data_IF_429502789310
#
_entry.id   IF_429502789310
#
_cell.length_a   1.000
_cell.length_b   1.000
_cell.length_c   1.000
_cell.angle_alpha   90.00
_cell.angle_beta   90.00
_cell.angle_gamma   90.00
#
_symmetry.space_group_name_H-M   'P 1'
#
loop_
_entity.id
_entity.type
_entity.pdbx_description
1 polymer ?
#
# COMPACT_ATOMS: atom_id res chain seq x y z
N UNK A 1 14.44 -41.62 -27.48
CA UNK A 1 13.53 -42.32 -26.04
C UNK A 1 11.72 -41.78 -26.30
N UNK A 2 11.02 -43.43 -26.78
CA UNK A 2 9.77 -42.88 -27.25
C UNK A 2 9.00 -41.71 -26.84
N UNK A 3 8.24 -41.06 -27.46
CA UNK A 3 7.33 -40.23 -26.42
C UNK A 3 6.29 -40.74 -25.89
N UNK A 4 5.67 -41.48 -26.80
CA UNK A 4 4.74 -42.71 -25.94
C UNK A 4 4.83 -43.37 -24.97
N UNK A 5 5.60 -43.83 -24.14
CA UNK A 5 6.44 -43.89 -22.70
C UNK A 5 5.80 -42.99 -21.77
N UNK A 6 6.17 -41.70 -21.89
CA UNK A 6 6.36 -40.77 -21.11
C UNK A 6 4.65 -40.71 -20.88
N UNK A 7 3.61 -40.30 -22.05
CA UNK A 7 2.92 -40.45 -22.01
C UNK A 7 1.83 -41.40 -20.93
N UNK A 8 2.53 -42.27 -21.81
CA UNK A 8 1.43 -44.23 -20.24
C UNK A 8 2.17 -43.62 -19.26
N UNK A 9 3.31 -43.43 -18.56
CA UNK A 9 3.33 -43.05 -17.25
C UNK A 9 2.81 -41.73 -17.26
N UNK A 10 2.72 -40.79 -17.49
CA UNK A 10 2.28 -39.77 -16.90
C UNK A 10 0.43 -39.50 -16.32
N UNK A 11 -0.29 -40.77 -17.42
CA UNK A 11 -1.72 -41.18 -16.92
C UNK A 11 -1.66 -41.94 -15.25
N UNK A 12 -0.28 -42.86 -15.22
CA UNK A 12 -0.48 -43.21 -13.84
C UNK A 12 -0.11 -42.19 -12.10
N UNK A 13 0.32 -40.91 -13.01
CA UNK A 13 0.48 -39.94 -11.64
C UNK A 13 -0.57 -39.58 -10.41
N UNK A 14 -2.19 -39.61 -11.17
CA UNK A 14 -2.68 -39.54 -10.42
C UNK A 14 -3.04 -40.75 -9.25
N UNK A 15 -2.73 -42.01 -9.26
CA UNK A 15 -2.72 -42.99 -8.29
C UNK A 15 -1.88 -42.88 -7.63
N UNK A 16 -0.34 -42.45 -8.67
CA UNK A 16 0.79 -42.16 -7.52
C UNK A 16 0.88 -41.02 -6.25
N UNK A 17 -0.45 -40.29 -7.05
CA UNK A 17 -0.25 -38.92 -5.97
C UNK A 17 -1.51 -39.00 -4.96
N UNK A 18 -1.98 -40.04 -4.93
CA UNK A 18 -3.48 -40.31 -4.25
C UNK A 18 -2.87 -41.08 -2.50
N UNK A 19 -1.57 -41.90 -2.85
CA UNK A 19 -1.16 -42.46 -1.80
C UNK A 19 0.15 -41.79 -1.03
N UNK A 20 1.06 -40.53 -2.03
CA UNK A 20 1.84 -40.22 -1.36
C UNK A 20 1.34 -38.64 -1.25
N UNK A 21 0.43 -37.93 -0.98
CA UNK A 21 -0.12 -36.88 -1.16
C UNK A 21 -0.67 -36.75 0.67
N UNK A 22 -0.84 -38.09 1.64
CA UNK A 22 -1.01 -37.68 2.91
C UNK A 22 0.52 -37.46 3.41
N UNK A 23 1.48 -37.59 2.64
CA UNK A 23 3.05 -37.38 3.50
C UNK A 23 3.48 -36.50 3.06
N UNK A 24 2.93 -35.44 1.71
CA UNK A 24 3.98 -34.38 1.55
C UNK A 24 2.92 -33.53 1.88
N UNK A 25 3.63 -32.56 2.81
CA UNK A 25 3.17 -31.17 3.47
C UNK A 25 2.77 -30.32 1.95
N UNK A 26 1.33 -30.01 1.84
CA UNK A 26 0.96 -29.16 0.78
C UNK A 26 1.65 -27.50 0.83
N UNK A 27 3.60 -27.30 0.98
CA UNK A 27 3.77 -26.39 1.47
C UNK A 27 3.45 -25.15 0.03
N UNK A 28 2.97 -25.45 -0.80
CA UNK A 28 2.72 -24.43 -1.96
C UNK A 28 1.02 -23.87 -2.03
N UNK A 29 0.27 -23.52 -1.14
CA UNK A 29 -0.92 -22.98 -0.42
C UNK A 29 -1.01 -21.74 0.49
N UNK A 30 -0.04 -20.67 0.27
CA UNK A 30 -0.17 -19.40 0.91
C UNK A 30 0.75 -18.25 0.10
N UNK A 31 1.20 -18.10 -1.09
CA UNK A 31 1.44 -17.22 -1.37
C UNK A 31 0.53 -16.14 -1.00
N UNK A 32 0.13 -15.49 -0.14
CA UNK A 32 -0.69 -14.64 0.31
C UNK A 32 -0.07 -13.17 0.35
N UNK A 33 -0.96 -12.29 -0.49
CA UNK A 33 -1.06 -11.17 -0.75
C UNK A 33 0.30 -10.37 -0.25
N UNK A 34 1.02 -9.81 -1.02
CA UNK A 34 2.12 -8.88 -0.78
C UNK A 34 1.58 -7.69 -0.08
N UNK A 35 2.00 -7.30 1.19
CA UNK A 35 1.18 -6.87 2.29
C UNK A 35 1.96 -5.28 1.62
N UNK A 36 0.79 -3.83 1.48
CA UNK A 36 1.26 -2.79 1.15
C UNK A 36 2.67 -2.29 2.16
N UNK A 37 3.18 -1.57 1.18
CA UNK A 37 4.88 -1.58 1.27
C UNK A 37 4.81 -0.59 2.49
N UNK A 38 5.40 -1.19 3.95
CA UNK A 38 5.20 -0.30 5.05
C UNK A 38 7.00 0.80 4.86
N UNK A 39 6.72 1.69 4.60
CA UNK A 39 7.72 2.71 4.55
C UNK A 39 8.94 2.53 6.43
N UNK A 40 7.71 2.83 6.94
CA UNK A 40 8.40 2.79 8.73
C UNK A 40 8.96 1.34 9.00
N UNK A 41 8.45 0.51 8.65
CA UNK A 41 8.61 -0.42 8.75
C UNK A 41 10.20 -1.12 7.77
N UNK A 42 10.74 -0.38 7.07
CA UNK A 42 11.87 -0.70 5.82
C UNK A 42 12.85 0.60 6.68
N UNK A 43 12.45 1.22 7.14
CA UNK A 43 13.10 2.81 7.68
C UNK A 43 13.74 2.27 8.93
N UNK A 44 13.45 1.17 9.62
CA UNK A 44 13.37 0.56 11.29
C UNK A 44 12.66 1.71 11.86
N UNK A 45 11.67 2.20 11.65
CA UNK A 45 10.66 3.54 12.85
C UNK A 45 10.34 2.77 13.34
N UNK A 46 9.97 3.23 14.63
CA UNK A 46 8.68 2.48 15.56
C UNK A 46 7.67 3.49 15.72
N UNK A 47 6.53 2.99 15.21
CA UNK A 47 5.18 3.58 15.02
C UNK A 47 4.51 3.77 16.86
N UNK A 48 3.84 4.73 16.95
CA UNK A 48 3.15 4.78 18.66
C UNK A 48 1.93 5.50 18.66
N UNK A 49 1.29 5.67 19.51
CA UNK A 49 0.10 6.44 19.70
C UNK A 49 0.58 7.64 20.42
N UNK A 50 -0.25 8.60 19.96
CA UNK A 50 0.23 10.02 20.36
C UNK A 50 -0.98 10.05 21.52
N UNK A 51 -0.78 10.47 22.87
CA UNK A 51 -1.69 11.03 23.48
C UNK A 51 -1.39 12.39 24.40
N UNK A 52 -0.31 12.90 23.70
CA UNK A 52 0.11 14.40 24.55
C UNK A 52 0.08 15.19 23.63
N UNK A 53 -0.85 15.25 22.36
CA UNK A 53 -0.97 16.42 21.58
C UNK A 53 0.09 16.76 20.45
N UNK A 54 -0.55 17.53 19.69
CA UNK A 54 0.39 18.19 18.46
C UNK A 54 1.91 18.85 18.22
N UNK A 55 2.98 17.55 19.34
CA UNK A 55 4.08 17.93 19.72
C UNK A 55 4.69 17.76 18.53
N UNK A 56 6.07 19.13 17.78
CA UNK A 56 6.49 18.63 16.31
C UNK A 56 7.49 17.73 16.37
N UNK A 57 8.16 17.17 17.80
CA UNK A 57 9.24 16.34 17.95
C UNK A 57 8.41 14.87 17.64
N UNK A 58 6.94 15.03 17.19
CA UNK A 58 6.16 13.81 17.27
C UNK A 58 5.64 14.15 15.72
N UNK A 59 6.17 14.49 14.91
CA UNK A 59 5.31 15.11 13.65
C UNK A 59 3.91 15.81 13.60
N UNK A 60 3.42 16.80 14.39
CA UNK A 60 2.41 17.29 14.90
C UNK A 60 1.35 16.97 14.23
N UNK A 61 0.40 16.97 13.39
CA UNK A 61 -1.09 16.72 13.14
C UNK A 61 -1.36 15.78 12.14
N UNK A 62 -2.15 14.57 12.00
CA UNK A 62 -2.30 13.92 11.03
C UNK A 62 -3.38 14.43 10.19
N UNK A 63 -2.64 14.67 8.38
CA UNK A 63 -4.04 14.55 7.48
C UNK A 63 -5.01 13.66 7.31
N UNK A 64 -6.51 14.50 7.29
CA UNK A 64 -7.49 13.84 7.42
C UNK A 64 -7.87 13.25 5.98
N UNK A 65 -8.60 12.31 6.21
CA UNK A 65 -8.52 11.54 4.42
C UNK A 65 -9.18 12.30 3.15
N UNK A 66 -9.95 13.19 3.71
CA UNK A 66 -10.21 14.31 2.23
C UNK A 66 -8.75 14.96 1.62
N UNK A 67 -8.26 15.52 2.87
CA UNK A 67 -6.39 16.42 2.64
C UNK A 67 -6.10 15.49 1.63
N UNK A 68 -5.69 14.14 2.43
CA UNK A 68 -5.05 13.05 2.00
C UNK A 68 -5.11 12.76 0.38
N UNK A 69 -6.60 12.67 0.21
CA UNK A 69 -7.07 12.10 -1.43
C UNK A 69 -6.70 13.21 -2.53
N UNK A 70 -7.06 14.90 -1.62
CA UNK A 70 -6.57 16.48 -2.81
C UNK A 70 -4.97 15.57 -2.84
N UNK A 71 -3.95 15.70 -2.12
CA UNK A 71 -2.72 15.64 -2.26
C UNK A 71 -2.16 14.41 -3.11
N UNK A 72 -2.88 13.53 -3.08
CA UNK A 72 -2.69 12.74 -3.93
C UNK A 72 -2.92 12.32 -5.94
N UNK A 73 -4.26 13.05 -5.43
CA UNK A 73 -4.28 13.15 -6.81
C UNK A 73 -3.69 14.74 -7.53
N UNK A 74 -3.41 15.92 -6.62
CA UNK A 74 -2.50 17.23 -7.40
C UNK A 74 -1.19 17.16 -7.67
N UNK A 75 -0.49 16.15 -6.91
CA UNK A 75 0.59 15.73 -6.83
C UNK A 75 1.72 14.87 -8.11
N UNK A 76 0.23 14.95 -9.12
CA UNK A 76 0.36 14.63 -10.78
C UNK A 76 0.44 15.34 -11.83
N UNK A 77 0.62 16.42 -11.56
CA UNK A 77 -0.50 17.56 -12.18
C UNK A 77 0.97 18.91 -12.16
N UNK A 78 1.16 19.47 -12.94
CA UNK A 78 2.09 20.75 -12.63
C UNK A 78 0.95 22.30 -12.67
N UNK A 79 1.10 23.08 -12.13
CA UNK A 79 0.39 24.28 -11.62
C UNK A 79 1.38 25.55 -11.34
N UNK A 80 1.03 26.68 -11.94
CA UNK A 80 1.70 27.92 -11.21
C UNK A 80 1.28 28.12 -10.07
N UNK A 81 2.79 27.97 -9.34
CA UNK A 81 2.64 28.08 -7.13
C UNK A 81 2.14 29.37 -7.36
N UNK A 82 2.26 30.67 -7.93
CA UNK A 82 1.24 31.68 -7.84
C UNK A 82 0.38 31.47 -7.73
N UNK A 83 -0.83 30.67 -8.56
CA UNK A 83 -2.26 31.00 -8.80
C UNK A 83 -2.35 30.02 -7.58
N UNK A 84 -1.89 29.48 -7.39
CA UNK A 84 -2.45 28.43 -6.12
C UNK A 84 -2.58 29.11 -5.01
N UNK A 85 -1.25 30.09 -4.23
CA UNK A 85 -1.16 31.05 -3.25
C UNK A 85 -2.26 32.06 -3.41
N UNK A 86 -2.83 32.58 -4.53
CA UNK A 86 -3.51 33.47 -4.65
C UNK A 86 -5.18 32.97 -3.94
N UNK A 87 -5.44 31.79 -5.08
CA UNK A 87 -6.51 31.24 -4.97
C UNK A 87 -6.74 30.76 -3.40
N UNK A 88 -5.40 30.44 -2.50
CA UNK A 88 -5.84 30.19 -1.37
C UNK A 88 -5.82 31.04 -0.40
N UNK A 89 -5.48 32.36 -0.73
CA UNK A 89 -5.21 33.86 0.03
C UNK A 89 -7.10 34.09 -0.21
N UNK A 90 -7.57 34.19 -1.07
CA UNK A 90 -8.73 34.21 -1.28
C UNK A 90 -9.92 33.70 -0.48
N UNK A 91 -9.65 32.59 -0.69
CA UNK A 91 -10.00 31.20 0.01
C UNK A 91 -10.24 31.75 2.12
N UNK A 92 -8.42 31.68 2.49
CA UNK A 92 -8.36 32.34 3.63
C UNK A 92 -9.28 33.73 4.00
N UNK A 93 -9.40 34.62 3.28
CA UNK A 93 -9.85 35.89 3.74
C UNK A 93 -10.90 35.83 3.70
N UNK A 94 -11.54 35.52 2.84
CA UNK A 94 -12.98 35.00 2.83
C UNK A 94 -13.82 34.58 4.32
N UNK A 95 -12.69 33.81 4.44
CA UNK A 95 -13.43 32.76 5.99
C UNK A 95 -12.84 33.37 7.24
N UNK A 96 -11.99 34.30 6.75
CA UNK A 96 -11.49 35.44 8.12
C UNK A 96 -12.18 36.62 8.27
N UNK A 97 -12.63 36.93 7.35
CA UNK A 97 -13.11 38.18 6.99
C UNK A 97 -12.32 39.36 7.05
N UNK A 98 -10.64 38.68 6.24
CA UNK A 98 -9.61 39.95 6.16
C UNK A 98 -9.39 40.39 4.52
N UNK A 99 -8.50 41.29 4.66
CA UNK A 99 -8.41 41.67 3.22
C UNK A 99 -7.48 40.24 2.62
N UNK A 100 -7.62 40.34 1.23
CA UNK A 100 -6.95 38.87 0.26
C UNK A 100 -5.44 39.57 0.20
#
# INVERSE_FOLDING_TARGET
MKRRNVIKGLSLLPFAGGTLGSVIPSSFAAAAQGGKRDVFAELGLRRFINAAGTYTAMTASLMPEDVMDAINSSAKEFVMLDEVQDKVGEKISAMCHAEA
#
